data_IF_411853151078
#
_entry.id   IF_411853151078
#
_cell.length_a   1.000
_cell.length_b   1.000
_cell.length_c   1.000
_cell.angle_alpha   90.00
_cell.angle_beta   90.00
_cell.angle_gamma   90.00
#
_symmetry.space_group_name_H-M   'P 1'
#
loop_
_entity.id
_entity.type
_entity.pdbx_description
1 polymer ?
#
# COMPACT_ATOMS: atom_id res chain seq x y z
N UNK A 1 -17.84 4.88 11.80
CA UNK A 1 -18.42 3.96 10.41
C UNK A 1 -17.00 3.57 10.11
N UNK A 2 -15.72 3.88 9.87
CA UNK A 2 -14.41 3.59 9.70
C UNK A 2 -13.90 2.71 10.34
N UNK A 3 -14.27 2.78 12.02
CA UNK A 3 -13.91 1.27 12.31
C UNK A 3 -14.21 -0.13 12.32
N UNK A 4 -15.39 -0.43 11.27
CA UNK A 4 -16.21 -1.13 11.11
C UNK A 4 -16.21 -1.39 9.06
N UNK A 5 -15.14 -0.50 8.25
CA UNK A 5 -15.32 -0.40 7.30
C UNK A 5 -15.61 -1.69 6.55
N UNK A 6 -14.99 -2.89 6.93
CA UNK A 6 -14.97 -3.94 6.27
C UNK A 6 -16.29 -4.57 5.90
N UNK A 7 -16.71 -4.35 7.12
CA UNK A 7 -18.13 -5.01 7.11
C UNK A 7 -19.34 -4.62 6.11
N UNK A 8 -19.23 -2.91 5.97
CA UNK A 8 -19.40 -1.94 5.25
C UNK A 8 -19.90 -2.12 4.13
N UNK A 9 -18.22 -1.67 3.46
CA UNK A 9 -17.83 -2.48 2.69
C UNK A 9 -18.45 -3.33 1.75
N UNK A 10 -18.07 -4.46 1.93
CA UNK A 10 -18.93 -6.31 2.02
C UNK A 10 -20.62 -6.06 2.37
N UNK A 11 -21.00 -5.84 2.79
CA UNK A 11 -22.14 -5.58 2.67
C UNK A 11 -23.11 -4.76 1.68
N UNK A 12 -22.32 -3.52 1.47
CA UNK A 12 -22.59 -2.41 0.31
C UNK A 12 -22.61 -3.20 -1.38
N UNK A 13 -21.24 -4.03 -1.30
CA UNK A 13 -20.91 -4.36 -2.91
C UNK A 13 -21.53 -5.60 -2.88
N UNK A 14 -21.98 -6.36 -1.75
CA UNK A 14 -22.69 -7.64 -2.13
C UNK A 14 -24.27 -7.15 -2.82
N UNK A 15 -24.89 -6.04 -2.18
CA UNK A 15 -25.97 -6.37 -2.76
C UNK A 15 -25.98 -4.85 -3.45
N UNK A 16 -26.65 -4.45 -4.91
CA UNK A 16 -26.73 -3.21 -5.82
C UNK A 16 -27.61 -2.56 -5.10
N UNK A 17 -28.18 -2.67 -4.33
CA UNK A 17 -29.37 -2.03 -3.89
C UNK A 17 -28.50 -0.57 -3.05
N UNK A 18 -27.60 -0.96 -2.41
CA UNK A 18 -26.62 0.15 -1.75
C UNK A 18 -25.36 1.15 -2.02
N UNK A 19 -26.22 2.00 -3.12
CA UNK A 19 -25.22 2.71 -4.76
C UNK A 19 -24.60 3.90 -3.23
N UNK A 20 -25.19 4.82 -2.53
CA UNK A 20 -25.12 5.67 -1.65
C UNK A 20 -23.98 5.43 -0.69
N UNK A 21 -23.93 4.04 -0.15
CA UNK A 21 -23.18 3.63 0.37
C UNK A 21 -21.44 3.15 -0.32
N UNK A 22 -21.95 2.10 -1.09
CA UNK A 22 -20.86 1.88 -1.97
C UNK A 22 -20.07 2.93 -2.55
N UNK A 23 -20.34 4.54 -2.90
CA UNK A 23 -20.45 5.58 -3.19
C UNK A 23 -19.14 5.93 -1.87
N UNK A 24 -19.94 6.25 -0.95
CA UNK A 24 -18.81 6.55 0.40
C UNK A 24 -18.20 5.14 0.81
N UNK A 25 -17.47 4.00 0.55
CA UNK A 25 -16.83 3.34 0.55
C UNK A 25 -15.39 3.41 -0.49
N UNK A 26 -16.44 4.03 -1.75
CA UNK A 26 -15.20 3.97 -2.87
C UNK A 26 -14.38 5.42 -2.76
N UNK A 27 -14.99 6.87 -2.35
CA UNK A 27 -15.09 7.94 -1.89
C UNK A 27 -13.41 7.78 -0.73
N UNK A 28 -13.77 7.25 0.32
CA UNK A 28 -13.48 6.89 1.37
C UNK A 28 -11.67 5.89 0.95
N UNK A 29 -12.10 5.08 -0.16
CA UNK A 29 -10.45 4.52 -0.41
C UNK A 29 -9.62 5.25 -1.41
N UNK A 30 -10.54 6.50 -2.47
CA UNK A 30 -9.72 7.13 -2.98
C UNK A 30 -9.45 8.44 -2.31
N UNK A 31 -10.04 9.04 -1.11
CA UNK A 31 -9.63 10.45 -0.81
C UNK A 31 -8.38 10.32 0.66
N UNK A 32 -9.06 9.17 1.29
CA UNK A 32 -8.32 8.71 2.69
C UNK A 32 -8.58 7.56 2.89
N UNK A 33 -7.19 6.94 2.25
CA UNK A 33 -6.85 5.43 2.01
C UNK A 33 -6.32 4.60 3.47
N UNK A 34 -5.60 5.88 3.99
CA UNK A 34 -4.99 5.87 5.42
C UNK A 34 -5.60 5.23 6.04
N UNK A 35 -6.98 5.70 6.29
CA UNK A 35 -8.11 5.70 7.07
C UNK A 35 -8.33 4.38 7.49
N UNK A 36 -8.08 3.09 6.15
CA UNK A 36 -8.77 1.76 6.22
C UNK A 36 -8.06 0.84 7.18
N UNK A 37 -6.59 1.18 6.89
CA UNK A 37 -5.37 0.16 8.38
C UNK A 37 -5.74 0.57 9.26
N UNK A 38 -6.57 1.85 9.33
CA UNK A 38 -6.89 2.00 11.43
C UNK A 38 -8.23 1.10 11.78
N UNK A 39 -8.57 1.01 10.75
CA UNK A 39 -10.23 0.08 11.54
C UNK A 39 -9.71 -1.47 11.72
N UNK A 40 -10.57 -1.66 12.76
CA UNK A 40 -10.33 -2.63 13.81
C UNK A 40 -10.35 -4.05 12.50
N UNK A 41 -10.99 -4.41 11.35
CA UNK A 41 -10.94 -5.64 10.50
C UNK A 41 -10.41 -5.46 9.54
N UNK A 42 -9.27 -4.45 9.30
CA UNK A 42 -8.28 -3.96 8.33
C UNK A 42 -7.97 -5.60 8.22
N UNK A 43 -7.39 -6.20 8.91
CA UNK A 43 -6.96 -7.41 8.72
C UNK A 43 -8.19 -9.02 7.60
N UNK A 44 -9.11 -8.28 7.85
CA UNK A 44 -10.17 -9.20 6.97
C UNK A 44 -10.48 -8.85 5.99
N UNK A 45 -9.90 -7.66 5.54
CA UNK A 45 -10.27 -7.37 4.07
C UNK A 45 -10.13 -8.35 2.86
N UNK A 46 -10.90 -8.11 1.58
CA UNK A 46 -10.39 -8.76 0.56
C UNK A 46 -9.12 -7.98 0.12
N UNK A 47 -8.37 -9.80 -0.72
CA UNK A 47 -7.08 -8.85 -1.19
C UNK A 47 -7.41 -8.06 -1.99
N UNK A 48 -7.86 -8.08 -3.25
CA UNK A 48 -8.47 -7.01 -4.46
C UNK A 48 -8.58 -5.68 -3.22
N UNK A 49 -9.49 -5.38 -2.83
CA UNK A 49 -9.63 -4.28 -1.48
C UNK A 49 -8.13 -3.80 -0.89
N UNK A 50 -7.60 -4.60 -0.61
CA UNK A 50 -5.89 -4.78 0.00
C UNK A 50 -4.96 -3.50 -1.22
N UNK A 51 -5.05 -4.47 -2.46
CA UNK A 51 -4.40 -4.14 -3.38
C UNK A 51 -4.61 -2.81 -4.20
N UNK A 52 -5.82 -2.72 -4.25
CA UNK A 52 -6.36 -1.24 -4.38
C UNK A 52 -5.97 -0.10 -3.87
N UNK A 53 -6.18 -0.20 -2.01
CA UNK A 53 -5.69 0.98 -1.38
C UNK A 53 -4.11 1.05 -1.49
N UNK A 54 -3.29 0.13 -1.57
CA UNK A 54 -1.59 -0.21 -1.55
C UNK A 54 -1.06 0.78 -3.22
N UNK A 55 -2.08 0.56 -4.12
CA UNK A 55 -1.96 0.74 -5.31
C UNK A 55 -2.40 2.75 -5.13
N UNK A 56 -3.29 3.08 -4.37
CA UNK A 56 -3.97 4.32 -4.69
C UNK A 56 -2.48 5.55 -4.68
N UNK A 57 -2.22 6.55 -4.98
CA UNK A 57 -1.00 7.13 -5.34
C UNK A 57 -1.29 8.48 -4.21
N UNK A 58 -2.62 8.67 -3.45
CA UNK A 58 -3.17 9.49 -2.52
C UNK A 58 -2.73 8.73 -0.97
N UNK A 59 -2.07 7.41 -1.12
CA UNK A 59 -1.82 7.09 0.24
C UNK A 59 -1.01 7.96 1.26
N UNK A 60 -1.37 8.74 2.31
CA UNK A 60 -0.42 9.25 3.12
C UNK A 60 0.24 8.11 4.21
N UNK A 61 1.06 7.76 3.47
CA UNK A 61 1.62 6.75 4.30
C UNK A 61 3.07 6.35 3.78
N UNK A 62 4.31 6.11 4.49
CA UNK A 62 5.30 5.64 4.67
C UNK A 62 5.35 4.73 4.00
N UNK A 63 6.19 4.13 2.92
CA UNK A 63 6.58 2.92 2.60
C UNK A 63 6.73 1.85 3.34
N UNK A 64 7.78 2.21 4.11
CA UNK A 64 7.82 1.04 5.54
C UNK A 64 6.78 0.45 6.02
N UNK A 65 5.67 1.41 6.31
CA UNK A 65 4.60 1.39 7.20
C UNK A 65 3.60 0.57 6.12
N UNK A 66 3.38 0.67 4.97
CA UNK A 66 3.06 -0.12 4.11
C UNK A 66 3.10 -1.29 3.79
N UNK A 67 4.44 -1.43 3.48
CA UNK A 67 4.99 -2.97 4.00
C UNK A 67 4.77 -3.91 5.31
N UNK A 68 4.97 -3.34 6.55
CA UNK A 68 4.18 -3.48 7.96
C UNK A 68 2.96 -4.14 8.20
N UNK A 69 1.99 -3.00 7.21
CA UNK A 69 0.74 -3.73 7.71
C UNK A 69 0.16 -4.51 6.32
N UNK A 70 1.05 -4.88 4.97
CA UNK A 70 0.93 -6.05 4.13
C UNK A 70 1.60 -6.91 4.82
N UNK A 71 2.21 -7.15 5.34
CA UNK A 71 2.81 -8.41 6.43
C UNK A 71 1.65 -8.55 6.93
N UNK A 72 1.25 -7.64 8.18
CA UNK A 72 0.47 -7.89 9.11
C UNK A 72 -0.64 -8.94 8.71
N UNK A 73 -0.91 -7.69 7.34
CA UNK A 73 -2.33 -8.71 6.30
C UNK A 73 -1.97 -9.90 6.00
N UNK A 74 -1.08 -10.94 5.28
CA UNK A 74 -0.78 -11.89 5.10
C UNK A 74 -0.34 -12.52 6.19
N UNK A 75 0.24 -12.35 7.08
CA UNK A 75 0.09 -13.21 8.41
C UNK A 75 -1.56 -13.81 9.04
N UNK A 76 -2.40 -12.40 9.08
CA UNK A 76 -3.85 -12.62 9.56
C UNK A 76 -4.36 -13.78 8.37
N UNK A 77 -4.06 -13.85 7.14
CA UNK A 77 -4.40 -14.94 6.54
C UNK A 77 -4.13 -16.30 6.69
N UNK A 78 -2.63 -16.12 7.29
CA UNK A 78 -2.01 -17.27 7.96
C UNK A 78 -1.80 -17.56 9.49
N UNK A 79 -2.68 -18.00 10.11
CA UNK A 79 -2.88 -18.23 11.36
C UNK A 79 -2.34 -19.16 11.89
N UNK A 80 -0.99 -20.38 10.85
CA UNK A 80 -0.48 -21.26 11.68
C UNK A 80 1.04 -20.38 11.41
N UNK A 81 1.06 -19.70 10.75
CA UNK A 81 2.41 -18.95 11.08
C UNK A 81 2.75 -18.18 12.37
N UNK A 82 4.03 -18.36 12.53
CA UNK A 82 4.29 -17.61 13.94
C UNK A 82 4.66 -16.44 13.14
N UNK A 83 4.93 -15.66 15.03
CA UNK A 83 5.13 -14.06 14.63
C UNK A 83 6.40 -14.01 14.02
N UNK A 84 7.14 -15.03 15.02
CA UNK A 84 8.72 -14.59 14.58
C UNK A 84 9.04 -15.58 13.08
N UNK A 85 9.49 -14.53 12.62
CA UNK A 85 10.17 -15.46 11.13
C UNK A 85 10.99 -16.17 11.23
N UNK A 86 11.96 -15.76 12.32
CA UNK A 86 13.21 -16.38 12.05
C UNK A 86 13.01 -18.18 12.34
N UNK A 87 11.66 -18.29 12.98
CA UNK A 87 11.57 -19.76 12.78
C UNK A 87 10.60 -20.09 11.81
N UNK A 88 10.75 -19.80 10.39
CA UNK A 88 9.79 -20.11 9.22
C UNK A 88 10.90 -21.24 8.90
N UNK A 89 9.75 -22.09 8.26
CA UNK A 89 10.05 -23.74 7.48
C UNK A 89 10.27 -22.79 5.85
N UNK A 90 10.47 -23.68 4.92
CA UNK A 90 10.52 -22.97 3.67
C UNK A 90 9.04 -23.08 3.05
N UNK A 91 7.80 -23.69 3.66
CA UNK A 91 6.61 -24.18 3.60
C UNK A 91 5.88 -22.94 3.73
N UNK A 92 6.50 -22.31 5.05
CA UNK A 92 5.81 -21.33 5.84
C UNK A 92 6.01 -19.94 4.78
N UNK A 93 7.24 -19.70 4.57
CA UNK A 93 7.22 -18.64 3.30
C UNK A 93 6.96 -18.98 2.05
N UNK A 94 6.35 -20.23 1.91
CA UNK A 94 5.48 -20.54 0.50
C UNK A 94 4.33 -19.88 0.53
N UNK A 95 3.64 -20.34 1.65
CA UNK A 95 2.18 -20.03 2.39
C UNK A 95 2.11 -18.85 2.30
N UNK A 96 3.14 -17.37 2.68
CA UNK A 96 2.95 -15.87 3.25
C UNK A 96 3.09 -15.46 1.88
N UNK A 97 4.32 -16.24 0.76
CA UNK A 97 4.02 -15.93 -0.91
C UNK A 97 2.85 -15.58 -1.40
N UNK A 98 2.43 -17.10 -1.46
CA UNK A 98 0.95 -16.71 -1.87
C UNK A 98 -0.05 -16.21 -1.79
N UNK A 99 0.13 -15.82 -0.60
CA UNK A 99 -0.88 -14.46 0.02
C UNK A 99 -0.63 -13.67 -0.63
N UNK A 100 0.74 -12.92 -0.75
CA UNK A 100 1.18 -11.55 -0.75
C UNK A 100 1.40 -11.45 -2.01
N UNK A 101 1.64 -12.18 -3.52
CA UNK A 101 1.65 -12.19 -4.64
C UNK A 101 1.51 -11.23 -5.08
N UNK A 102 0.22 -10.78 -4.84
CA UNK A 102 -0.77 -9.71 -5.74
C UNK A 102 -0.65 -8.54 -5.52
N UNK A 103 -0.47 -8.30 -3.87
CA UNK A 103 -0.06 -7.11 -3.40
C UNK A 103 1.61 -6.59 -3.20
N UNK A 104 2.03 -8.02 -3.68
CA UNK A 104 4.06 -6.90 -3.54
C UNK A 104 4.50 -6.25 -5.01
N UNK A 105 3.09 -6.48 -6.00
CA UNK A 105 4.00 -5.58 -7.00
C UNK A 105 3.30 -3.89 -7.32
N UNK A 106 2.73 -3.90 -5.87
CA UNK A 106 2.21 -2.20 -5.47
C UNK A 106 3.17 -1.84 -4.36
N UNK A 107 3.85 -2.47 -3.89
CA UNK A 107 5.27 -1.64 -2.94
C UNK A 107 6.19 -1.07 -3.62
N UNK A 108 6.35 -0.03 -3.19
CA UNK A 108 7.05 1.28 -3.96
C UNK A 108 8.34 0.77 -3.16
N UNK A 109 8.92 -0.69 -3.25
CA UNK A 109 10.27 -0.61 -2.35
C UNK A 109 11.52 0.68 -2.62
N UNK A 110 11.64 1.16 -4.18
CA UNK A 110 12.43 1.97 -3.74
C UNK A 110 12.58 3.58 -3.34
N UNK A 111 11.25 3.93 -2.53
CA UNK A 111 11.24 4.20 -1.81
C UNK A 111 11.39 4.30 -0.55
N UNK A 112 11.64 3.15 -0.02
CA UNK A 112 12.29 2.96 1.48
C UNK A 112 13.99 3.51 1.28
N UNK A 113 14.80 3.59 2.34
CA UNK A 113 16.10 3.86 3.13
C UNK A 113 16.48 2.38 2.81
N UNK A 114 17.75 2.57 2.99
CA UNK A 114 18.94 1.40 2.83
C UNK A 114 18.47 0.82 4.21
N UNK A 115 18.12 1.30 4.90
CA UNK A 115 18.23 1.21 6.35
C UNK A 115 16.85 0.45 6.26
N UNK A 116 15.67 0.79 6.24
CA UNK A 116 14.21 0.24 6.69
C UNK A 116 14.70 -1.06 5.15
N UNK A 117 14.99 -1.18 4.36
CA UNK A 117 14.68 -2.17 3.55
C UNK A 117 15.62 -3.61 3.98
N UNK A 118 16.62 -2.84 4.71
CA UNK A 118 17.53 -4.04 5.53
C UNK A 118 17.12 -4.36 6.59
N UNK A 119 16.80 -3.45 7.58
CA UNK A 119 15.66 -3.90 8.66
C UNK A 119 14.21 -4.93 8.48
N UNK A 120 13.53 -4.27 7.55
CA UNK A 120 12.24 -4.79 7.40
C UNK A 120 11.97 -5.68 6.16
N UNK A 121 12.63 -5.67 4.87
CA UNK A 121 12.34 -6.04 3.76
C UNK A 121 13.08 -7.48 3.43
N UNK A 122 14.38 -7.26 3.97
CA UNK A 122 15.81 -8.35 3.96
C UNK A 122 15.27 -9.50 4.06
N UNK A 123 14.51 -9.71 5.42
CA UNK A 123 14.52 -10.97 6.35
C UNK A 123 12.89 -11.79 5.88
N UNK A 124 12.56 -10.86 5.01
CA UNK A 124 11.32 -11.50 4.24
C UNK A 124 11.64 -12.15 2.36
N UNK A 125 12.83 -11.62 2.36
CA UNK A 125 13.44 -11.95 0.83
C UNK A 125 12.81 -13.22 0.43
N UNK A 126 12.65 -14.21 0.71
CA UNK A 126 12.12 -15.48 0.17
C UNK A 126 10.92 -15.44 -0.46
N UNK A 127 9.62 -14.22 -0.14
CA UNK A 127 8.65 -14.24 -0.21
C UNK A 127 8.60 -13.53 -2.15
N UNK A 128 9.72 -12.76 -1.71
CA UNK A 128 10.04 -11.45 -3.27
C UNK A 128 9.71 -12.34 -4.54
N UNK A 129 9.85 -12.00 -5.58
CA UNK A 129 10.11 -12.50 -6.92
C UNK A 129 11.51 -12.28 -7.16
N UNK A 130 11.92 -13.26 -7.69
CA UNK A 130 13.64 -13.61 -7.38
C UNK A 130 14.47 -12.63 -8.04
N UNK A 131 13.82 -12.17 -9.25
CA UNK A 131 14.69 -10.40 -9.96
C UNK A 131 14.14 -9.34 -9.14
N UNK A 132 13.03 -9.41 -8.37
CA UNK A 132 12.83 -8.16 -7.67
C UNK A 132 13.62 -7.91 -6.57
N UNK A 133 13.70 -9.08 -6.17
CA UNK A 133 15.04 -8.74 -4.91
C UNK A 133 16.20 -8.96 -5.60
N UNK A 134 16.77 -8.94 -6.40
CA UNK A 134 18.11 -9.06 -7.14
C UNK A 134 18.28 -7.48 -7.46
N UNK A 135 17.26 -7.18 -7.86
CA UNK A 135 17.37 -5.57 -8.05
C UNK A 135 17.32 -4.53 -6.98
N UNK A 136 16.86 -5.01 -5.81
CA UNK A 136 16.58 -4.40 -4.54
C UNK A 136 18.15 -4.09 -3.93
N UNK A 137 18.40 -6.02 -3.53
CA UNK A 137 19.83 -6.00 -3.34
C UNK A 137 20.72 -5.25 -3.76
N UNK A 138 20.93 -5.05 -5.56
CA UNK A 138 21.80 -4.56 -6.14
C UNK A 138 21.62 -2.71 -5.70
N UNK A 139 20.48 -2.25 -5.78
CA UNK A 139 20.27 -0.93 -5.61
C UNK A 139 20.64 -0.69 -4.20
N UNK A 140 20.50 -1.27 -3.35
CA UNK A 140 20.44 -0.86 -2.07
C UNK A 140 21.82 -0.94 -1.05
N UNK A 141 22.63 -2.09 -1.86
CA UNK A 141 24.22 -2.21 -1.38
C UNK A 141 25.06 -1.24 -1.14
N UNK A 142 24.63 -0.20 -2.31
CA UNK A 142 25.66 0.89 -2.46
C UNK A 142 25.04 2.16 -1.37
N UNK A 143 24.00 2.47 -1.04
CA UNK A 143 23.40 3.56 -0.36
C UNK A 143 24.18 4.15 0.93
N UNK A 144 23.97 4.84 1.51
CA UNK A 144 24.16 5.47 3.01
C UNK A 144 22.86 4.99 3.61
N UNK A 145 22.58 4.21 4.54
CA UNK A 145 21.32 3.55 5.76
C UNK A 145 20.81 4.65 5.56
N UNK A 146 20.58 5.66 5.84
CA UNK A 146 19.28 6.70 5.75
C UNK A 146 18.82 7.67 3.93
N UNK A 147 19.72 6.80 3.19
CA UNK A 147 19.14 7.58 1.53
C UNK A 147 18.26 6.25 0.99
N UNK A 148 17.62 6.93 0.01
CA UNK A 148 16.81 6.69 -0.66
C UNK A 148 17.35 6.44 -2.41
N UNK A 149 17.04 5.46 -2.95
CA UNK A 149 17.65 5.47 -4.31
C UNK A 149 16.72 6.76 -5.05
N UNK A 150 17.58 7.20 -6.46
CA UNK A 150 16.86 8.47 -6.23
C UNK A 150 16.42 7.99 -8.22
N UNK A 151 15.02 8.20 -8.72
CA UNK A 151 14.23 8.22 -9.57
C UNK A 151 14.25 7.09 -10.46
N UNK A 152 14.18 5.98 -9.16
CA UNK A 152 13.93 4.67 -9.22
C UNK A 152 12.23 4.17 -9.41
N UNK A 153 11.44 5.07 -8.41
CA UNK A 153 10.26 4.68 -8.29
C UNK A 153 9.61 6.38 -8.26
N UNK A 154 8.42 6.71 -8.65
CA UNK A 154 7.60 8.02 -8.02
C UNK A 154 6.95 7.71 -6.76
N UNK A 155 7.57 8.76 -5.84
CA UNK A 155 6.68 8.99 -4.81
C UNK A 155 5.04 8.95 -4.53
N UNK A 156 4.70 8.48 -3.53
CA UNK A 156 3.07 8.93 -3.45
C UNK A 156 3.12 10.74 -3.28
N UNK A 157 1.84 11.03 -3.89
CA UNK A 157 1.42 12.74 -3.51
C UNK A 157 1.21 13.06 -2.08
N UNK A 158 2.05 13.81 -1.66
CA UNK A 158 1.26 15.02 -0.59
C UNK A 158 0.14 15.61 -0.49
N UNK A 159 -0.89 15.49 0.48
CA UNK A 159 -1.56 16.50 0.57
C UNK A 159 -1.61 17.87 0.33
N UNK A 160 -0.09 18.30 0.57
CA UNK A 160 0.34 19.57 -0.49
C UNK A 160 0.24 19.52 -1.37
N UNK A 161 1.02 18.32 -2.43
CA UNK A 161 0.60 18.64 -3.60
C UNK A 161 -0.25 18.69 -4.60
N UNK A 162 -1.36 18.09 -3.57
CA UNK A 162 -2.92 18.12 -4.30
C UNK A 162 -3.39 19.41 -4.16
N UNK A 163 -3.49 20.08 -3.18
CA UNK A 163 -3.68 21.59 -3.79
C UNK A 163 -3.05 22.40 -4.23
N UNK A 164 -1.97 22.19 -4.53
CA UNK A 164 -1.65 22.92 -5.42
C UNK A 164 -1.84 22.75 -7.28
N UNK A 165 -2.27 21.16 -7.22
CA UNK A 165 -2.55 21.04 -8.40
C UNK A 165 -4.17 21.14 -8.89
N UNK A 166 -4.94 21.20 -7.53
CA UNK A 166 -6.26 21.97 -7.64
C UNK A 166 -6.40 22.96 -8.01
N UNK A 167 -5.76 24.08 -7.34
CA UNK A 167 -5.71 25.64 -7.45
C UNK A 167 -5.21 26.12 -9.12
N UNK A 168 -4.44 25.39 -9.79
CA UNK A 168 -4.44 25.88 -10.96
C UNK A 168 -5.57 25.53 -12.02
N UNK A 169 -5.95 24.27 -11.60
CA UNK A 169 -7.59 24.12 -12.66
C UNK A 169 -8.35 25.25 -12.69
N UNK A 170 -8.68 25.93 -12.03
CA UNK A 170 -9.60 27.13 -11.90
C UNK A 170 -8.83 28.21 -12.67
N UNK A 171 -7.59 28.51 -12.77
CA UNK A 171 -6.89 30.14 -13.07
C UNK A 171 -7.28 30.07 -14.77
N UNK A 172 -7.34 28.54 -15.17
CA UNK A 172 -7.58 28.82 -16.77
C UNK A 172 -8.33 28.63 -17.69
N UNK A 173 -9.56 28.94 -17.08
CA UNK A 173 -10.83 29.84 -17.70
C UNK A 173 -11.13 31.00 -17.48
N UNK A 174 -10.36 31.70 -17.58
CA UNK A 174 -10.03 33.37 -17.49
C UNK A 174 -9.26 33.83 -18.54
N UNK A 175 -9.56 33.61 -19.80
CA UNK A 175 -9.11 34.68 -20.91
C UNK A 175 -9.55 34.80 -22.25
N UNK A 176 -10.69 34.87 -22.39
CA UNK A 176 -11.91 35.02 -23.70
C UNK A 176 -12.24 36.23 -23.66
N UNK A 177 -11.65 36.94 -24.85
CA UNK A 177 -11.99 38.48 -25.69
C UNK A 177 -12.48 39.44 -24.36
N UNK A 178 -11.69 40.42 -25.17
CA UNK A 178 -11.73 41.49 -25.57
C UNK A 178 -10.12 42.22 -26.35
N UNK A 179 -9.92 42.33 -27.27
CA UNK A 179 -10.86 43.30 -28.53
C UNK A 179 -10.59 42.50 -30.03
#
# INVERSE_FOLDING_TARGET
>A
MEQNFNLIYQTSFENNSFLELQKYCTNLISEDPDKIFESLDFSKIPENLLSSIIQCDNLQMDEVQIWDHTLKWGLAQNPGLSSDHSTYSKDDFNSLKNTLQHCIPFIRFYNLTSKEFSDKVLPYKKILPKELYKDLLITFLNLNPDSKPIGKSKPRKTKLEEKEESNTDDEDMGFGLFD
#
